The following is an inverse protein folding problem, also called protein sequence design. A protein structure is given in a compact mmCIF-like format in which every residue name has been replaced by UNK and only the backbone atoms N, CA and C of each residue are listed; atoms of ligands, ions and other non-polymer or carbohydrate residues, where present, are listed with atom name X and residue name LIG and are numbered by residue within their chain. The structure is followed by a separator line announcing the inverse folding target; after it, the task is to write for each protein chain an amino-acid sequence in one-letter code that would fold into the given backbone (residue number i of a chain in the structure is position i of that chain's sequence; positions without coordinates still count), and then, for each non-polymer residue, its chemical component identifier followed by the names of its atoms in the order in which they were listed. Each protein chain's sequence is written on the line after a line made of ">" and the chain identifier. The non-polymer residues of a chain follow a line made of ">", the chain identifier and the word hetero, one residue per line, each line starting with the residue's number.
data_IF_175219684500
#
_entry.id   IF_175219684500
#
_cell.length_a   1.000
_cell.length_b   1.000
_cell.length_c   1.000
_cell.angle_alpha   90.00
_cell.angle_beta   90.00
_cell.angle_gamma   90.00
#
_symmetry.space_group_name_H-M   'P 1'
#
loop_
_entity.id
_entity.type
_entity.pdbx_description
1 polymer ?
#
# COMPACT_ATOMS: atom_id res chain seq x y z
N UNK A 1 -10.73 -5.50 -15.96
CA UNK A 1 -11.30 -6.33 -14.72
C UNK A 1 -9.86 -6.32 -13.92
N UNK A 2 -9.59 -5.03 -12.84
CA UNK A 2 -8.69 -4.71 -12.04
C UNK A 2 -7.86 -5.63 -10.95
N UNK A 3 -6.90 -6.19 -10.98
CA UNK A 3 -6.06 -7.47 -10.03
C UNK A 3 -6.92 -7.46 -8.63
N UNK A 4 -7.34 -6.08 -8.14
CA UNK A 4 -8.17 -6.55 -7.30
C UNK A 4 -9.20 -7.39 -6.93
N UNK A 5 -10.27 -6.84 -7.95
CA UNK A 5 -11.15 -7.23 -8.10
C UNK A 5 -11.49 -9.24 -8.51
N UNK A 6 -10.14 -9.43 -9.22
CA UNK A 6 -9.46 -11.03 -9.13
C UNK A 6 -9.35 -11.61 -7.86
N UNK A 7 -8.31 -10.71 -7.12
CA UNK A 7 -7.94 -11.22 -6.01
C UNK A 7 -9.25 -11.43 -4.55
N UNK A 8 -10.04 -10.68 -4.71
CA UNK A 8 -11.09 -10.58 -3.70
C UNK A 8 -11.95 -11.60 -4.09
N UNK A 9 -12.46 -11.97 -5.56
CA UNK A 9 -13.47 -13.23 -5.98
C UNK A 9 -13.04 -14.60 -5.81
N UNK A 10 -11.55 -14.78 -5.79
CA UNK A 10 -10.85 -15.88 -5.78
C UNK A 10 -10.75 -16.20 -3.53
N UNK A 11 -10.53 -14.89 -2.78
CA UNK A 11 -10.71 -15.14 -2.02
C UNK A 11 -12.15 -15.45 -0.99
N UNK A 12 -12.87 -14.80 -1.98
CA UNK A 12 -14.32 -14.73 -1.41
C UNK A 12 -14.72 -16.62 -1.61
N UNK A 13 -14.21 -17.43 -2.64
CA UNK A 13 -14.23 -19.04 -2.70
C UNK A 13 -13.49 -19.65 -1.68
N UNK A 14 -12.97 -18.83 -0.53
CA UNK A 14 -11.72 -19.60 0.27
C UNK A 14 -11.76 -18.39 1.59
N UNK A 15 -12.91 -18.51 2.62
CA UNK A 15 -13.18 -18.00 3.68
C UNK A 15 -11.40 -17.52 4.25
N UNK A 16 -10.07 -18.47 4.73
CA UNK A 16 -9.10 -18.21 5.15
C UNK A 16 -8.26 -17.41 4.20
N UNK A 17 -8.45 -17.42 3.09
CA UNK A 17 -7.85 -16.05 1.94
C UNK A 17 -8.48 -15.06 2.15
N UNK A 18 -9.43 -14.85 2.70
CA UNK A 18 -9.91 -13.41 2.36
C UNK A 18 -9.03 -12.75 3.97
N UNK A 19 -9.21 -13.15 4.98
CA UNK A 19 -8.11 -12.81 6.24
C UNK A 19 -6.69 -12.71 5.41
N UNK A 20 -5.98 -13.23 5.12
CA UNK A 20 -4.57 -13.28 4.72
C UNK A 20 -4.61 -11.94 3.65
N UNK A 21 -5.78 -11.88 2.71
CA UNK A 21 -5.56 -10.79 1.65
C UNK A 21 -5.77 -9.45 2.29
N UNK A 22 -6.92 -9.44 3.25
CA UNK A 22 -7.23 -8.49 4.05
C UNK A 22 -5.88 -7.74 4.88
N UNK A 23 -4.99 -8.53 5.48
CA UNK A 23 -4.08 -8.36 5.95
C UNK A 23 -2.90 -7.84 5.26
N UNK A 24 -2.79 -8.50 4.06
CA UNK A 24 -2.10 -7.73 2.90
C UNK A 24 -2.31 -6.35 2.98
N UNK A 25 -3.35 -6.71 2.57
CA UNK A 25 -3.56 -5.02 1.73
C UNK A 25 -3.68 -3.71 2.56
N UNK A 26 -3.97 -4.30 3.90
CA UNK A 26 -3.74 -3.46 5.21
C UNK A 26 -2.54 -3.02 5.81
N UNK A 27 -1.69 -3.98 5.53
CA UNK A 27 -0.28 -3.69 5.81
C UNK A 27 0.72 -2.54 4.62
N UNK A 28 -0.23 -3.17 3.51
CA UNK A 28 0.69 -2.35 2.22
C UNK A 28 0.08 -0.91 2.60
N UNK A 29 -1.42 -0.89 3.21
CA UNK A 29 -1.85 0.74 3.49
C UNK A 29 -1.18 1.44 4.16
N UNK A 30 -1.07 0.48 5.67
CA UNK A 30 -0.16 1.10 6.54
C UNK A 30 1.05 1.39 6.22
N UNK A 31 1.63 0.82 5.68
CA UNK A 31 3.04 1.24 5.03
C UNK A 31 3.52 2.36 4.48
N UNK A 32 2.05 2.59 3.35
CA UNK A 32 2.37 3.61 2.13
C UNK A 32 2.25 5.03 3.24
N UNK A 33 1.18 4.75 3.86
CA UNK A 33 0.73 5.81 4.89
C UNK A 33 1.92 6.19 5.75
N UNK A 34 2.46 5.74 6.08
CA UNK A 34 3.90 5.54 6.85
C UNK A 34 4.57 6.22 6.52
N UNK A 35 5.03 5.85 4.97
CA UNK A 35 5.95 6.86 3.80
C UNK A 35 5.56 7.93 3.37
N UNK A 36 4.17 8.28 3.57
CA UNK A 36 3.61 9.81 2.86
C UNK A 36 4.06 10.39 3.82
N UNK A 37 3.77 9.59 5.53
CA UNK A 37 3.80 10.70 6.72
C UNK A 37 5.12 11.34 6.88
N UNK A 38 5.77 10.42 6.73
CA UNK A 38 7.65 10.56 6.71
C UNK A 38 7.77 11.52 6.03
N UNK A 39 7.51 10.99 4.35
CA UNK A 39 7.98 12.52 2.95
C UNK A 39 7.31 13.99 3.99
N UNK A 40 6.07 13.71 4.18
CA UNK A 40 5.25 14.98 4.59
C UNK A 40 5.76 15.75 5.60
N UNK A 41 6.46 15.19 6.73
CA UNK A 41 6.91 15.50 7.68
C UNK A 41 8.31 15.98 7.89
N UNK A 42 9.16 14.95 7.38
CA UNK A 42 10.29 15.45 7.02
C UNK A 42 10.86 16.29 6.05
N UNK A 43 9.77 16.05 5.03
CA UNK A 43 10.16 17.14 3.55
C UNK A 43 10.96 15.97 2.50
N UNK A 44 10.81 15.15 2.69
CA UNK A 44 12.46 13.92 1.95
C UNK A 44 11.21 13.51 0.92
N UNK A 45 11.17 13.80 -0.43
CA UNK A 45 11.03 13.65 -1.35
C UNK A 45 12.23 12.68 -2.17
N UNK A 46 12.48 11.24 -2.42
CA UNK A 46 13.19 10.83 -2.23
C UNK A 46 13.81 10.91 -3.76
N UNK A 47 13.20 11.48 -4.86
CA UNK A 47 13.67 11.92 -6.05
C UNK A 47 13.63 13.93 -6.30
N UNK A 48 13.31 14.32 -5.20
CA UNK A 48 13.29 16.49 -5.38
C UNK A 48 14.69 16.13 -5.67
N UNK A 49 15.16 16.40 -7.02
CA UNK A 49 16.69 17.01 -7.69
C UNK A 49 16.44 18.47 -7.66
N UNK A 50 15.92 19.06 -6.53
CA UNK A 50 16.08 20.62 -6.30
C UNK A 50 16.79 20.87 -4.97
N UNK A 51 18.09 20.62 -5.07
CA UNK A 51 19.02 21.23 -4.06
C UNK A 51 20.16 21.18 -3.99
N UNK A 52 20.49 21.72 -5.32
CA UNK A 52 22.11 22.44 -5.49
C UNK A 52 21.79 24.10 -5.86
N UNK A 53 22.24 24.87 -4.96
CA UNK A 53 22.11 26.33 -5.52
C UNK A 53 23.45 26.70 -5.07
#
# INVERSE_FOLDING_TARGET
>A
MNDFTKNITQALFNQDKINDLLRHEIQQAVNDMLESELTAFLGYDPYARNGWN
#
